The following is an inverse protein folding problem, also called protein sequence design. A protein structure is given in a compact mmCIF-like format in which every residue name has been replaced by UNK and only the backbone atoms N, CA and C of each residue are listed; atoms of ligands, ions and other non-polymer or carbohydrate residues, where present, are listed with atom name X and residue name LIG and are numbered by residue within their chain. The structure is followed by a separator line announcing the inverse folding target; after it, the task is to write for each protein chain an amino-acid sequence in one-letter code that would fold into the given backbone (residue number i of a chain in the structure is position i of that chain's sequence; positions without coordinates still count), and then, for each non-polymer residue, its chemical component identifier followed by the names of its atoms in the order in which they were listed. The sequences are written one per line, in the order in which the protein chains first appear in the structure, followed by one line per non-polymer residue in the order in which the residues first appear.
data_IF_924848726560
#
_entry.id   IF_924848726560
#
_cell.length_a   1.000
_cell.length_b   1.000
_cell.length_c   1.000
_cell.angle_alpha   90.00
_cell.angle_beta   90.00
_cell.angle_gamma   90.00
#
_symmetry.space_group_name_H-M   'P 1'
#
loop_
_entity.id
_entity.type
_entity.pdbx_description
1 polymer ?
#
# COMPACT_ATOMS: atom_id res chain seq x y z
N UNK A 1 -20.37 13.73 -6.26
CA UNK A 1 -19.24 12.70 -6.72
C UNK A 1 -18.21 13.34 -6.21
N UNK A 2 -17.74 14.86 -6.35
CA UNK A 2 -16.63 15.84 -5.87
C UNK A 2 -16.57 15.46 -4.29
N UNK A 3 -17.34 15.23 -2.98
CA UNK A 3 -17.08 15.09 -1.36
C UNK A 3 -16.60 13.63 -1.40
N UNK A 4 -16.72 12.67 -2.75
CA UNK A 4 -15.98 11.34 -2.12
C UNK A 4 -14.69 11.15 -2.34
N UNK A 5 -14.45 11.97 -3.55
CA UNK A 5 -13.07 12.22 -3.72
C UNK A 5 -12.17 12.55 -2.87
N UNK A 6 -12.73 14.26 -2.51
CA UNK A 6 -11.65 15.16 -1.66
C UNK A 6 -11.66 14.33 -0.29
N UNK A 7 -12.50 12.85 0.18
CA UNK A 7 -12.85 12.54 1.54
C UNK A 7 -11.42 11.22 1.20
N UNK A 8 -11.54 10.77 0.44
CA UNK A 8 -10.25 9.77 -0.10
C UNK A 8 -8.76 10.27 0.09
N UNK A 9 -8.50 11.77 -0.77
CA UNK A 9 -7.62 12.37 -1.05
C UNK A 9 -7.01 12.47 0.57
N UNK A 10 -8.05 13.35 1.32
CA UNK A 10 -7.72 13.56 2.54
C UNK A 10 -7.33 12.35 3.56
N UNK A 11 -8.18 11.74 3.13
CA UNK A 11 -7.81 10.39 4.16
C UNK A 11 -6.09 10.06 3.86
N UNK A 12 -5.52 9.89 2.58
CA UNK A 12 -4.51 9.53 2.54
C UNK A 12 -3.44 10.17 2.30
N UNK A 13 -3.61 12.11 2.97
CA UNK A 13 -2.71 12.87 3.20
C UNK A 13 -2.26 12.49 4.78
N UNK A 14 -3.40 12.49 5.20
CA UNK A 14 -3.80 12.30 6.86
C UNK A 14 -2.97 10.98 7.52
N UNK A 15 -2.96 9.78 6.96
CA UNK A 15 -2.13 8.51 6.94
C UNK A 15 -0.92 8.88 6.70
N UNK A 16 -0.62 9.47 5.53
CA UNK A 16 1.16 9.97 5.17
C UNK A 16 1.54 10.80 6.48
N UNK A 17 0.68 11.27 6.78
CA UNK A 17 1.53 12.70 8.06
C UNK A 17 1.04 11.90 9.46
N UNK A 18 0.53 10.80 9.64
CA UNK A 18 0.71 10.24 11.07
C UNK A 18 1.84 10.22 12.06
N UNK A 19 3.05 9.99 10.56
CA UNK A 19 4.49 9.27 11.47
C UNK A 19 5.48 10.66 11.47
N UNK A 20 4.76 11.60 10.93
CA UNK A 20 5.34 13.45 11.55
C UNK A 20 4.67 13.34 13.14
N UNK A 21 3.86 12.56 13.75
CA UNK A 21 3.31 13.28 14.89
C UNK A 21 3.81 12.25 16.30
N UNK A 22 4.00 10.91 15.75
CA UNK A 22 4.70 9.88 17.02
C UNK A 22 5.80 9.64 16.85
N UNK A 23 6.65 8.71 18.05
CA UNK A 23 7.87 8.35 17.47
C UNK A 23 7.90 6.82 17.12
N UNK A 24 8.79 6.59 17.00
CA UNK A 24 9.10 5.13 16.32
C UNK A 24 8.19 3.65 16.26
N UNK A 25 8.17 3.63 17.55
CA UNK A 25 7.41 2.13 18.52
C UNK A 25 6.32 2.50 17.79
N UNK A 26 5.61 3.04 17.61
CA UNK A 26 3.99 2.43 17.26
C UNK A 26 3.64 2.19 15.53
N UNK A 27 5.26 2.32 15.00
CA UNK A 27 5.34 2.70 13.74
C UNK A 27 4.51 1.39 12.73
N UNK A 28 4.44 0.19 12.67
CA UNK A 28 3.45 -0.95 12.40
C UNK A 28 2.51 -0.31 11.46
N UNK A 29 1.68 0.06 13.33
CA UNK A 29 0.25 -0.04 13.01
C UNK A 29 -0.21 1.47 11.95
N UNK A 30 1.19 2.38 11.60
CA UNK A 30 0.19 3.84 10.91
C UNK A 30 1.28 3.38 9.29
N UNK A 31 1.65 2.26 9.20
CA UNK A 31 1.86 1.90 7.73
C UNK A 31 1.11 1.24 7.08
N UNK A 32 0.55 -0.11 8.06
CA UNK A 32 -1.08 -0.52 7.44
C UNK A 32 -1.79 0.86 7.06
N UNK A 33 -2.25 1.32 7.80
CA UNK A 33 -3.28 2.49 7.69
C UNK A 33 -2.63 2.91 5.92
N UNK A 34 -1.39 3.59 6.02
CA UNK A 34 -1.11 4.42 4.75
C UNK A 34 -1.62 3.52 3.63
N UNK A 35 -0.90 1.93 3.81
CA UNK A 35 -1.42 1.38 2.78
C UNK A 35 -2.66 0.75 2.26
N UNK A 36 -3.34 1.15 3.31
CA UNK A 36 -5.04 0.54 3.03
C UNK A 36 -5.63 1.97 2.56
N UNK A 37 -4.63 2.89 2.97
CA UNK A 37 -5.27 4.23 2.28
C UNK A 37 -5.22 4.46 0.59
N UNK A 38 -3.98 4.00 0.62
CA UNK A 38 -3.16 3.77 -1.19
C UNK A 38 -4.33 2.67 -1.54
N UNK A 39 -4.49 1.67 -1.19
CA UNK A 39 -5.42 0.97 -1.49
C UNK A 39 -6.80 1.08 -2.00
N UNK A 40 -7.39 2.61 -1.44
CA UNK A 40 -8.54 2.70 -1.31
C UNK A 40 -8.59 4.09 -2.50
N UNK A 41 -7.62 4.62 -2.68
CA UNK A 41 -6.90 5.81 -3.85
C UNK A 41 -6.82 4.77 -4.90
N UNK A 42 -6.49 3.60 -5.18
CA UNK A 42 -6.58 2.83 -6.46
C UNK A 42 -7.60 2.17 -6.52
N UNK A 43 -8.40 1.50 -6.14
CA UNK A 43 -9.53 1.14 -5.63
C UNK A 43 -10.95 2.26 -6.26
N UNK A 44 -10.97 3.36 -6.15
CA UNK A 44 -11.86 4.36 -6.83
C UNK A 44 -11.11 4.99 -8.08
N UNK A 45 -10.29 4.85 -8.39
CA UNK A 45 -9.27 5.14 -9.25
C UNK A 45 -9.31 6.74 -9.33
N UNK A 46 -8.87 7.13 -8.33
CA UNK A 46 -8.81 8.83 -7.70
C UNK A 46 -7.50 9.12 -8.62
N UNK A 47 -7.50 10.19 -9.79
CA UNK A 47 -6.31 10.81 -10.00
C UNK A 47 -6.07 12.24 -9.17
N UNK A 48 -4.62 12.43 -8.89
CA UNK A 48 -4.22 13.52 -7.68
C UNK A 48 -4.09 14.40 -9.03
N UNK A 49 -4.58 15.98 -8.14
CA UNK A 49 -4.30 17.10 -9.03
C UNK A 49 -2.98 17.82 -8.19
N UNK A 50 -1.87 18.41 -9.28
CA UNK A 50 -0.96 18.68 -8.89
C UNK A 50 -0.41 19.30 -7.32
N UNK A 51 -1.21 20.37 -6.83
CA UNK A 51 -0.83 20.76 -5.39
C UNK A 51 -0.69 19.13 -4.26
N UNK A 52 -1.75 18.75 -5.00
CA UNK A 52 -1.91 17.10 -4.05
C UNK A 52 -0.93 16.26 -4.28
N UNK A 53 -0.27 16.02 -5.17
CA UNK A 53 1.17 15.34 -6.12
C UNK A 53 2.36 16.14 -5.25
N UNK A 54 2.17 17.72 -5.07
CA UNK A 54 3.28 18.50 -4.55
C UNK A 54 3.94 17.75 -2.59
N UNK A 55 2.01 17.83 -2.04
CA UNK A 55 2.23 17.59 -0.98
C UNK A 55 2.62 16.12 -0.63
N UNK A 56 2.14 14.86 -1.49
CA UNK A 56 1.93 13.55 -1.17
C UNK A 56 3.86 13.49 -1.38
N UNK A 57 4.56 13.82 -2.54
CA UNK A 57 5.69 13.42 -2.84
C UNK A 57 6.90 13.27 -1.31
N UNK A 58 7.10 14.41 -1.22
CA UNK A 58 7.47 15.03 0.28
C UNK A 58 7.63 13.61 1.00
N UNK A 59 6.52 13.35 1.46
CA UNK A 59 5.46 12.36 2.80
C UNK A 59 6.07 11.09 1.87
N UNK A 60 5.80 11.03 0.92
CA UNK A 60 6.21 9.74 0.73
C UNK A 60 7.67 8.88 0.73
N UNK A 61 8.04 9.83 0.30
CA UNK A 61 10.05 10.12 0.89
C UNK A 61 10.47 9.59 1.86
N UNK A 62 9.74 10.52 2.88
CA UNK A 62 10.13 9.82 4.50
C UNK A 62 9.80 8.88 5.04
N UNK A 63 8.67 7.65 4.03
CA UNK A 63 8.20 6.81 4.63
C UNK A 63 8.75 5.60 3.75
N UNK A 64 9.41 5.56 2.83
CA UNK A 64 9.66 4.66 2.17
C UNK A 64 10.84 3.45 3.19
N UNK A 65 11.50 3.92 3.90
CA UNK A 65 12.25 2.78 4.53
C UNK A 65 11.13 2.45 5.89
N UNK A 66 10.46 3.03 6.71
CA UNK A 66 9.19 2.53 7.28
C UNK A 66 8.29 1.62 6.86
N UNK A 67 7.68 1.78 5.12
CA UNK A 67 7.44 0.85 4.74
C UNK A 67 8.06 -0.75 4.21
N UNK A 68 8.94 -0.56 4.12
CA UNK A 68 10.59 -1.38 3.76
C UNK A 68 10.54 -2.39 4.86
N UNK A 69 10.52 -2.01 5.70
CA UNK A 69 10.70 -2.54 7.42
C UNK A 69 9.76 -3.16 7.70
N UNK A 70 8.22 -2.73 7.41
CA UNK A 70 7.03 -3.12 7.78
C UNK A 70 6.76 -4.48 6.66
N UNK A 71 6.74 -4.55 5.26
CA UNK A 71 6.81 -5.36 4.16
C UNK A 71 7.46 -6.13 4.39
N UNK A 72 8.69 -6.22 5.02
CA UNK A 72 10.09 -7.16 5.13
C UNK A 72 9.32 -7.88 6.64
N UNK A 73 8.15 -7.43 7.65
CA UNK A 73 8.08 -8.06 8.96
C UNK A 73 6.96 -8.89 8.47
N UNK A 74 5.76 -8.30 7.70
CA UNK A 74 4.69 -9.14 7.16
C UNK A 74 4.95 -10.35 6.73
N UNK A 75 5.79 -10.33 5.71
CA UNK A 75 6.37 -11.30 4.76
C UNK A 75 7.01 -12.48 5.42
N UNK A 76 8.00 -11.99 6.33
CA UNK A 76 8.92 -12.46 7.53
C UNK A 76 7.98 -13.42 8.48
N UNK A 77 6.88 -12.79 8.88
CA UNK A 77 6.32 -13.32 9.98
C UNK A 77 4.99 -13.73 9.49
N UNK A 78 4.87 -13.95 8.36
CA UNK A 78 3.30 -14.00 7.63
C UNK A 78 2.38 -15.27 8.42
N UNK A 79 1.34 -14.46 8.77
CA UNK A 79 0.16 -15.54 9.58
C UNK A 79 -0.71 -15.56 8.13
N UNK A 80 -0.87 -16.95 7.66
CA UNK A 80 -2.38 -17.18 6.72
C UNK A 80 -3.44 -16.83 7.15
N UNK A 81 -3.78 -16.19 8.61
CA UNK A 81 -5.12 -16.00 9.07
C UNK A 81 -4.99 -14.70 8.80
N UNK A 82 -4.22 -13.59 8.06
CA UNK A 82 -4.59 -12.20 7.48
C UNK A 82 -4.08 -12.28 6.11
N UNK A 83 -4.52 -13.04 5.18
CA UNK A 83 -3.70 -13.08 3.56
C UNK A 83 -5.13 -12.46 3.47
N UNK A 84 -5.82 -11.94 3.34
CA UNK A 84 -7.11 -11.13 3.16
C UNK A 84 -6.17 -9.95 3.20
N UNK A 85 -5.84 -9.14 4.49
CA UNK A 85 -5.26 -8.06 4.85
C UNK A 85 -3.92 -7.64 4.04
N UNK A 86 -3.48 -8.54 4.34
CA UNK A 86 -2.01 -8.69 3.54
C UNK A 86 -1.53 -8.58 1.83
N UNK A 87 -2.52 -8.72 1.06
CA UNK A 87 -3.30 -8.46 -0.42
C UNK A 87 -3.70 -7.04 -0.53
N UNK A 88 -3.89 -6.74 0.40
CA UNK A 88 -4.85 -5.34 0.83
C UNK A 88 -3.33 -4.40 0.85
N UNK A 89 -2.68 -4.40 1.86
CA UNK A 89 -1.64 -4.08 2.03
C UNK A 89 -0.49 -3.62 0.49
N UNK A 90 -0.62 -5.15 0.05
CA UNK A 90 0.98 -5.26 -1.02
C UNK A 90 -0.17 -4.40 -2.29
N UNK A 91 -1.28 -4.47 -2.41
CA UNK A 91 -1.86 -3.64 -3.56
C UNK A 91 -2.10 -2.28 -3.35
N UNK A 92 -2.34 -1.58 -1.97
CA UNK A 92 -1.85 0.18 -1.81
C UNK A 92 0.08 -0.19 -1.81
N UNK A 93 0.33 -1.11 -1.49
CA UNK A 93 2.26 -0.69 -2.01
C UNK A 93 2.28 -0.56 -3.52
N UNK A 94 1.75 -1.31 -4.34
CA UNK A 94 2.00 -1.28 -5.74
C UNK A 94 0.92 -0.08 -6.11
N UNK A 95 0.19 0.31 -6.02
CA UNK A 95 -0.55 1.63 -6.18
C UNK A 95 0.64 2.92 -5.81
N UNK A 96 1.38 2.71 -5.10
CA UNK A 96 2.16 3.65 -4.64
C UNK A 96 3.45 4.08 -5.75
N UNK A 97 4.25 2.74 -5.86
CA UNK A 97 4.48 2.00 -6.69
C UNK A 97 5.44 2.84 -8.30
N UNK A 98 3.77 2.24 -9.04
CA UNK A 98 3.09 2.55 -10.03
C UNK A 98 2.54 4.01 -10.30
N UNK A 99 2.05 4.86 -9.60
CA UNK A 99 1.51 5.59 -10.10
C UNK A 99 2.04 7.10 -9.10
N UNK A 100 2.58 7.29 -8.09
CA UNK A 100 3.53 8.39 -7.17
C UNK A 100 4.53 8.29 -7.51
N UNK A 101 5.33 7.27 -8.68
CA UNK A 101 7.34 7.48 -9.01
C UNK A 101 7.34 8.69 -9.43
N UNK A 102 5.90 9.49 -10.54
CA UNK A 102 6.42 10.90 -10.89
C UNK A 102 6.12 12.30 -9.79
N UNK A 103 5.49 11.70 -8.65
CA UNK A 103 5.64 12.88 -7.58
C UNK A 103 6.41 13.69 -7.20
N UNK A 104 6.59 15.03 -7.57
CA UNK A 104 7.81 15.78 -7.33
C UNK A 104 7.67 16.23 -5.56
N UNK A 105 9.21 15.22 -5.03
CA UNK A 105 9.80 15.61 -3.84
C UNK A 105 10.69 16.57 -3.84
N UNK A 106 11.06 17.03 -4.75
CA UNK A 106 11.40 18.64 -4.36
C UNK A 106 11.65 19.13 -5.85
N UNK A 107 12.50 20.72 -6.18
CA UNK A 107 12.23 21.19 -7.49
C UNK A 107 12.57 20.65 -8.65
N UNK A 108 13.73 19.50 -7.83
CA UNK A 108 14.26 19.00 -9.45
C UNK A 108 14.57 17.44 -9.14
N UNK A 109 13.62 16.69 -7.92
CA UNK A 109 13.41 15.02 -7.83
C UNK A 109 12.40 15.09 -7.82
N UNK A 110 11.73 13.70 -8.35
CA UNK A 110 11.25 13.01 -7.94
C UNK A 110 11.04 11.68 -7.11
N UNK A 111 10.02 10.85 -6.74
CA UNK A 111 9.94 9.79 -6.00
C UNK A 111 10.30 8.49 -6.83
N UNK A 112 11.10 8.34 -7.90
CA UNK A 112 11.51 7.65 -8.78
C UNK A 112 12.52 6.98 -8.37
N UNK A 113 13.36 7.84 -8.06
CA UNK A 113 14.99 7.76 -7.25
C UNK A 113 14.64 6.71 -6.19
N UNK A 114 13.63 7.18 -5.15
CA UNK A 114 13.33 6.40 -3.80
C UNK A 114 12.72 5.66 -4.05
N UNK A 115 11.99 5.18 -5.16
CA UNK A 115 11.23 3.85 -5.27
C UNK A 115 12.67 2.59 -5.69
N UNK A 116 13.42 3.22 -6.48
CA UNK A 116 14.68 2.25 -7.17
C UNK A 116 14.94 2.02 -5.42
N UNK A 117 15.34 2.39 -4.59
CA UNK A 117 15.90 1.76 -3.16
C UNK A 117 15.18 0.79 -3.15
N UNK A 118 13.59 0.61 -2.81
CA UNK A 118 12.86 -0.51 -2.22
C UNK A 118 13.22 -1.41 -3.19
N UNK A 119 13.07 -1.18 -4.48
CA UNK A 119 12.84 -2.23 -5.27
C UNK A 119 14.22 -3.41 -5.05
N UNK A 120 15.21 -2.44 -4.56
CA UNK A 120 16.35 -3.36 -4.28
C UNK A 120 16.81 -4.40 -2.90
N UNK A 121 15.70 -3.68 -2.57
CA UNK A 121 15.02 -4.65 -1.11
C UNK A 121 14.45 -6.00 -1.59
N UNK A 122 15.14 -7.12 -0.59
CA UNK A 122 14.15 -8.30 -1.04
C UNK A 122 13.01 -8.11 -0.10
N UNK A 123 12.37 -7.62 0.82
CA UNK A 123 11.35 -6.95 1.21
C UNK A 123 9.99 -7.31 0.36
N UNK A 124 9.35 -7.04 -1.41
CA UNK A 124 8.70 -6.91 -1.94
C UNK A 124 8.72 -8.81 -1.76
N UNK A 125 9.89 -9.45 -2.41
CA UNK A 125 9.99 -10.35 -2.84
C UNK A 125 9.35 -11.53 -1.72
N UNK A 126 9.85 -10.90 -0.18
CA UNK A 126 9.71 -11.75 0.71
C UNK A 126 8.12 -11.85 0.75
N UNK A 127 7.29 -11.24 0.64
CA UNK A 127 5.96 -10.69 0.73
C UNK A 127 5.50 -11.54 -0.51
N UNK A 128 6.04 -11.23 -1.20
CA UNK A 128 5.26 -12.08 -2.93
C UNK A 128 5.75 -13.74 -2.76
N UNK A 129 6.65 -14.19 -2.01
CA UNK A 129 6.97 -15.30 -1.67
C UNK A 129 5.95 -16.01 -0.68
N UNK A 130 5.75 -15.06 0.32
CA UNK A 130 4.53 -15.75 1.37
C UNK A 130 2.99 -15.96 1.21
N UNK A 131 2.89 -14.89 0.04
CA UNK A 131 1.55 -14.94 -0.59
C UNK A 131 1.73 -15.93 -1.70
N UNK A 132 2.20 -16.35 -2.00
CA UNK A 132 2.65 -17.09 -3.27
C UNK A 132 2.06 -18.57 -2.86
N UNK A 133 3.35 -18.63 -1.43
CA UNK A 133 3.44 -20.05 -0.60
C UNK A 133 1.55 -20.85 0.02
N UNK A 134 1.24 -19.66 0.47
CA UNK A 134 0.22 -19.55 0.82
C UNK A 134 -1.11 -20.09 -0.15
N UNK A 135 -1.06 -19.29 -1.43
CA UNK A 135 -1.80 -19.64 -2.53
C UNK A 135 -1.59 -21.01 -3.22
N UNK A 136 -0.38 -21.70 -3.02
CA UNK A 136 -0.05 -23.10 -3.36
C UNK A 136 -0.50 -24.10 -2.19
N UNK A 137 -0.59 -23.50 -1.27
CA UNK A 137 -0.97 -24.24 -0.32
C UNK A 137 -2.57 -24.77 -0.26
N UNK A 138 -3.43 -24.15 -0.67
CA UNK A 138 -4.66 -24.58 -1.00
C UNK A 138 -5.85 -24.93 0.44
N UNK A 139 -5.88 -23.70 1.03
CA UNK A 139 -6.61 -23.41 2.34
C UNK A 139 -7.28 -22.31 1.75
N UNK A 140 -8.71 -22.65 2.35
CA UNK A 140 -9.78 -21.13 2.09
C UNK A 140 -9.74 -20.06 3.22
N UNK A 141 -10.00 -18.62 2.81
CA UNK A 141 -9.38 -18.14 3.41
C UNK A 141 -10.26 -17.76 5.19
N UNK A 142 -9.73 -18.04 5.91
CA UNK A 142 -10.18 -17.98 7.52
C UNK A 142 -10.01 -17.06 8.24
N UNK A 143 -10.20 -15.42 7.27
CA UNK A 143 -9.97 -14.65 8.04
C UNK A 143 -10.80 -13.80 8.53
N UNK A 144 -11.53 -14.10 9.90
CA UNK A 144 -12.43 -13.97 10.64
C UNK A 144 -12.56 -12.62 10.80
N UNK A 145 -11.78 -11.23 10.24
CA UNK A 145 -11.77 -10.03 10.33
C UNK A 145 -11.86 -9.01 9.08
N UNK A 146 -12.03 -10.09 8.19
CA UNK A 146 -11.63 -9.51 7.12
C UNK A 146 -13.83 -9.45 6.25
N UNK A 147 -14.18 -7.92 6.40
CA UNK A 147 -15.56 -8.00 6.26
C UNK A 147 -16.26 -8.50 4.71
N UNK A 148 -14.62 -8.87 3.67
CA UNK A 148 -14.92 -9.48 2.64
C UNK A 148 -15.04 -10.65 2.32
N UNK A 149 -15.87 -11.69 1.92
CA UNK A 149 -16.19 -12.79 1.30
C UNK A 149 -15.19 -13.48 0.45
N UNK A 150 -14.65 -14.52 0.29
CA UNK A 150 -13.70 -15.15 -0.03
C UNK A 150 -13.96 -15.38 -1.48
N UNK A 151 -15.54 -14.87 -2.07
CA UNK A 151 -15.93 -14.39 -3.45
C UNK A 151 -15.70 -13.35 -3.66
N UNK A 152 -15.51 -12.14 -2.90
CA UNK A 152 -15.10 -11.04 -3.22
C UNK A 152 -13.22 -11.02 -3.12
N UNK A 153 -12.61 -11.92 -2.61
CA UNK A 153 -11.51 -12.10 -2.91
C UNK A 153 -10.80 -12.60 -4.12
N UNK A 154 -12.43 -12.25 -4.98
CA UNK A 154 -11.61 -12.64 -6.61
C UNK A 154 -11.09 -10.96 -6.70
N UNK A 155 -10.37 -10.35 -7.76
CA UNK A 155 -10.20 -8.60 -7.79
C UNK A 155 -11.29 -8.09 -7.62
N UNK A 156 -11.62 -7.18 -6.64
CA UNK A 156 -13.30 -6.42 -6.45
C UNK A 156 -13.30 -5.93 -8.16
N UNK A 157 -14.43 -5.80 -8.87
CA UNK A 157 -14.57 -5.46 -10.17
C UNK A 157 -13.95 -4.19 -10.34
N UNK A 158 -14.06 -3.46 -9.06
CA UNK A 158 -13.31 -2.26 -9.47
C UNK A 158 -12.01 -1.18 -9.08
N UNK A 159 -11.23 -3.10 -8.71
CA UNK A 159 -9.85 -2.89 -8.52
C UNK A 159 -9.06 -2.72 -10.03
N UNK A 160 -8.00 -1.94 -10.37
CA UNK A 160 -7.72 -1.84 -12.28
C UNK A 160 -6.93 -3.40 -12.37
N UNK A 161 -7.16 -3.33 -13.56
CA UNK A 161 -6.62 -4.67 -13.91
C UNK A 161 -4.94 -4.33 -14.37
N UNK A 162 -4.50 -3.78 -13.71
CA UNK A 162 -2.89 -3.14 -13.60
C UNK A 162 -2.33 -4.02 -12.31
N UNK A 163 -3.07 -4.34 -11.57
CA UNK A 163 -3.27 -4.89 -10.50
C UNK A 163 -3.07 -6.28 -10.43
N UNK A 164 -2.00 -6.75 -11.14
CA UNK A 164 -1.65 -8.17 -10.91
C UNK A 164 -1.58 -9.44 -10.17
N UNK A 165 -1.25 -8.87 -9.07
CA UNK A 165 -1.09 -10.17 -7.78
C UNK A 165 -2.40 -10.83 -7.22
N UNK A 166 -3.62 -9.98 -7.65
CA UNK A 166 -5.10 -10.46 -7.87
C UNK A 166 -4.57 -11.88 -8.79
N UNK A 167 -4.00 -12.08 -9.67
CA UNK A 167 -4.14 -13.48 -9.99
C UNK A 167 -3.19 -14.73 -9.73
#
# INVERSE_FOLDING_TARGET
MTGKREAIVKNFINALNVLKKKPFRDSQFNVSDILIAAYDVGRNNIEFEDDERRIIGPLIKDLIKPIDEYIFSIGYSFDHNYTGSNLILRSGLQFILDNCKSFPVSQSETLEDTFSYLQQTESIQTLDEALKDWKSSASPLTDENVTYSVEEITRPKDVPHSHTWWY
#
